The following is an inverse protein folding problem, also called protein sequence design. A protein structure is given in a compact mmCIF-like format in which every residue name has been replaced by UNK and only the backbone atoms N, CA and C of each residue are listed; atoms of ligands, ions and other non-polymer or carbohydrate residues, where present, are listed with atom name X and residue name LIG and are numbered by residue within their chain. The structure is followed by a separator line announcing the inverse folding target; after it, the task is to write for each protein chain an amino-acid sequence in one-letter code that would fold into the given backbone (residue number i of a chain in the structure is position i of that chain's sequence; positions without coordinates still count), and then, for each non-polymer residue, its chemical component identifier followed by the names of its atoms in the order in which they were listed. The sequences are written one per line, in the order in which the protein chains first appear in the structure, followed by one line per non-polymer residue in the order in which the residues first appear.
data_IF_852161536696
#
_entry.id   IF_852161536696
#
_cell.length_a   1.000
_cell.length_b   1.000
_cell.length_c   1.000
_cell.angle_alpha   90.00
_cell.angle_beta   90.00
_cell.angle_gamma   90.00
#
_symmetry.space_group_name_H-M   'P 1'
#
loop_
_entity.id
_entity.type
_entity.pdbx_description
1 polymer ?
#
# COMPACT_ATOMS: atom_id res chain seq x y z
N UNK A 1 -22.09 13.83 37.19
CA UNK A 1 -22.46 12.48 37.20
C UNK A 1 -23.81 12.62 35.84
N UNK A 2 -23.64 11.98 34.29
CA UNK A 2 -24.49 12.66 33.53
C UNK A 2 -24.17 11.40 32.28
N UNK A 3 -24.18 9.87 33.27
CA UNK A 3 -24.53 8.66 32.27
C UNK A 3 -25.23 8.25 31.65
N UNK A 4 -26.07 7.80 32.84
CA UNK A 4 -27.30 7.30 32.92
C UNK A 4 -28.60 7.21 31.94
N UNK A 5 -28.50 8.82 31.75
CA UNK A 5 -29.81 9.43 30.72
C UNK A 5 -29.65 9.00 29.24
N UNK A 6 -28.40 8.76 28.75
CA UNK A 6 -27.45 8.79 27.71
C UNK A 6 -27.95 7.27 27.22
N UNK A 7 -27.07 6.61 27.60
CA UNK A 7 -27.88 5.26 27.76
C UNK A 7 -29.12 4.63 27.48
N UNK A 8 -30.05 5.20 28.78
CA UNK A 8 -31.51 5.31 28.14
C UNK A 8 -32.08 5.60 26.83
N UNK A 9 -31.58 6.90 26.68
CA UNK A 9 -31.97 7.15 25.35
C UNK A 9 -31.27 6.51 24.13
N UNK A 10 -30.34 5.79 23.86
CA UNK A 10 -29.25 4.77 23.04
C UNK A 10 -30.17 3.19 22.87
N UNK A 11 -30.90 3.15 24.21
CA UNK A 11 -31.60 2.08 23.92
C UNK A 11 -32.13 1.87 23.88
N UNK A 12 -33.37 3.18 23.75
CA UNK A 12 -34.72 3.43 23.03
C UNK A 12 -34.91 3.17 21.93
N UNK A 13 -36.11 2.12 21.44
CA UNK A 13 -36.50 2.32 19.74
C UNK A 13 -36.12 3.27 19.18
N UNK A 14 -36.90 4.35 19.47
CA UNK A 14 -36.58 5.62 18.81
C UNK A 14 -35.31 6.63 18.85
N UNK A 15 -34.56 6.17 19.77
CA UNK A 15 -33.11 6.48 20.08
C UNK A 15 -32.13 5.41 19.07
N UNK A 16 -32.46 4.08 18.82
CA UNK A 16 -31.67 3.50 17.95
C UNK A 16 -31.59 3.71 16.50
N UNK A 17 -33.32 4.45 16.20
CA UNK A 17 -33.63 5.10 15.09
C UNK A 17 -33.13 6.47 14.64
N UNK A 18 -32.73 7.10 15.37
CA UNK A 18 -32.31 8.48 15.45
C UNK A 18 -30.40 8.40 15.14
N UNK A 19 -30.13 7.49 15.31
CA UNK A 19 -28.73 7.54 15.24
C UNK A 19 -28.58 6.79 14.29
N UNK A 20 -29.48 5.47 13.70
CA UNK A 20 -29.18 4.98 12.59
C UNK A 20 -29.62 5.80 11.31
N UNK A 21 -30.27 6.78 11.50
CA UNK A 21 -30.40 7.84 10.56
C UNK A 21 -29.81 8.83 10.34
N UNK A 22 -28.96 9.68 11.85
CA UNK A 22 -27.63 10.49 11.47
C UNK A 22 -26.82 9.57 10.86
N UNK A 23 -26.36 8.07 10.99
CA UNK A 23 -25.51 7.15 10.84
C UNK A 23 -25.49 7.48 9.37
N UNK A 24 -26.49 6.69 8.92
CA UNK A 24 -27.18 7.39 7.65
C UNK A 24 -27.06 8.47 6.53
N UNK A 25 -27.50 9.10 6.87
CA UNK A 25 -26.93 10.77 6.62
C UNK A 25 -25.32 11.39 6.42
N UNK A 26 -24.84 10.31 7.11
CA UNK A 26 -23.08 10.83 7.75
C UNK A 26 -22.29 10.20 6.71
N UNK A 27 -23.56 8.58 6.66
CA UNK A 27 -22.24 7.82 5.24
C UNK A 27 -22.85 7.72 3.61
N UNK A 28 -24.20 8.45 3.77
CA UNK A 28 -24.42 8.91 2.21
C UNK A 28 -23.32 9.92 1.78
N UNK A 29 -23.60 11.23 2.86
CA UNK A 29 -22.41 12.63 2.71
C UNK A 29 -21.04 11.88 2.58
N UNK A 30 -20.66 11.20 3.35
CA UNK A 30 -19.49 10.75 3.08
C UNK A 30 -19.13 9.33 1.64
N UNK A 31 -20.15 8.61 1.31
CA UNK A 31 -19.89 8.19 0.35
C UNK A 31 -20.03 9.30 -1.19
N UNK A 32 -20.58 10.30 -1.02
CA UNK A 32 -20.70 11.22 -1.80
C UNK A 32 -18.93 11.90 -2.23
N UNK A 33 -18.85 11.99 -0.98
CA UNK A 33 -17.41 12.69 -1.19
C UNK A 33 -16.34 11.80 -1.36
N UNK A 34 -16.45 10.56 -0.88
CA UNK A 34 -15.66 9.44 -1.39
C UNK A 34 -16.03 8.92 -2.95
N UNK A 35 -16.70 9.32 -3.66
CA UNK A 35 -17.55 8.92 -4.79
C UNK A 35 -16.53 9.75 -6.00
N UNK A 36 -16.58 11.03 -5.68
CA UNK A 36 -16.26 11.91 -6.19
C UNK A 36 -14.12 12.48 -6.14
N UNK A 37 -14.03 11.72 -4.87
CA UNK A 37 -12.51 11.61 -4.62
C UNK A 37 -11.58 9.95 -5.06
N UNK A 38 -12.57 9.09 -5.71
CA UNK A 38 -12.39 7.49 -5.96
C UNK A 38 -11.55 7.89 -7.36
N UNK A 39 -11.11 9.08 -7.95
CA UNK A 39 -10.60 8.89 -8.96
C UNK A 39 -8.74 9.03 -8.57
N UNK A 40 -8.55 7.71 -8.24
CA UNK A 40 -7.38 6.76 -8.72
C UNK A 40 -6.92 7.68 -10.14
N UNK A 41 -6.19 8.41 -10.38
CA UNK A 41 -5.01 8.94 -11.69
C UNK A 41 -5.12 7.70 -12.35
N UNK A 42 -6.35 7.07 -13.13
CA UNK A 42 -6.05 6.24 -14.06
C UNK A 42 -4.50 6.54 -15.18
N UNK A 43 -4.06 7.37 -14.81
CA UNK A 43 -2.80 8.45 -15.96
C UNK A 43 -1.46 7.06 -15.97
N UNK A 44 -1.16 6.41 -16.21
CA UNK A 44 0.07 5.76 -16.67
C UNK A 44 0.57 6.45 -16.28
N UNK A 45 1.85 6.07 -15.26
CA UNK A 45 2.96 7.20 -15.26
C UNK A 45 4.38 6.94 -16.67
N UNK A 46 4.47 8.04 -16.63
CA UNK A 46 5.52 8.06 -18.08
C UNK A 46 6.59 7.10 -17.79
N UNK A 47 6.89 5.85 -19.17
CA UNK A 47 7.49 5.13 -19.06
C UNK A 47 7.29 3.83 -18.76
N UNK A 48 6.05 3.48 -18.26
CA UNK A 48 5.61 2.59 -17.10
C UNK A 48 4.52 2.04 -17.82
N UNK A 49 4.40 0.61 -17.94
CA UNK A 49 3.17 0.30 -18.45
C UNK A 49 1.77 -0.26 -17.80
N UNK A 50 1.97 -0.19 -16.75
CA UNK A 50 0.78 -0.26 -15.43
C UNK A 50 0.72 0.68 -14.85
N UNK A 51 1.74 0.70 -13.82
CA UNK A 51 1.93 2.08 -12.56
C UNK A 51 1.58 3.20 -13.06
N UNK A 52 0.57 3.64 -12.63
CA UNK A 52 0.15 5.09 -12.38
C UNK A 52 1.17 5.71 -11.61
N UNK A 53 0.75 7.17 -11.57
CA UNK A 53 1.18 8.34 -11.12
C UNK A 53 1.17 8.51 -9.42
N UNK A 54 -0.23 8.05 -9.21
CA UNK A 54 -0.39 7.45 -7.94
C UNK A 54 0.44 6.52 -6.89
N UNK A 55 0.96 6.00 -7.55
CA UNK A 55 1.68 4.18 -7.10
C UNK A 55 3.51 4.48 -6.91
N UNK A 56 3.75 5.61 -7.74
CA UNK A 56 4.80 5.52 -7.99
C UNK A 56 5.89 6.02 -6.20
N UNK A 57 4.91 7.19 -5.68
CA UNK A 57 5.77 7.82 -4.41
C UNK A 57 5.83 6.86 -3.31
N UNK A 58 4.65 5.88 -3.14
CA UNK A 58 4.76 4.91 -2.38
C UNK A 58 5.92 4.23 -2.82
N UNK A 59 6.00 3.29 -3.95
CA UNK A 59 6.55 2.33 -4.25
C UNK A 59 8.54 3.32 -4.17
N UNK A 60 8.37 4.08 -5.19
CA UNK A 60 9.66 4.45 -4.54
C UNK A 60 10.70 4.89 -2.82
N UNK A 61 9.67 5.17 -2.01
CA UNK A 61 9.70 5.77 -0.80
C UNK A 61 10.35 3.54 0.05
N UNK A 62 9.25 2.64 -0.66
CA UNK A 62 8.97 1.76 0.43
C UNK A 62 10.25 0.41 0.05
N UNK A 63 10.79 0.35 -1.82
CA UNK A 63 11.76 -0.25 -2.27
C UNK A 63 12.75 0.13 -1.48
N UNK A 64 13.67 0.63 -1.07
CA UNK A 64 15.12 1.08 -0.89
C UNK A 64 14.92 0.78 0.71
N UNK A 65 13.70 0.69 1.82
CA UNK A 65 13.59 0.13 3.24
C UNK A 65 13.75 -1.26 2.62
N UNK A 66 12.84 -1.92 2.15
CA UNK A 66 12.65 -3.55 1.50
C UNK A 66 14.15 -3.99 1.16
N UNK A 67 14.60 -3.35 0.66
CA UNK A 67 16.16 -3.71 -0.08
C UNK A 67 17.86 -3.13 1.00
N UNK A 68 17.26 -2.48 2.43
CA UNK A 68 17.81 -2.69 3.00
C UNK A 68 18.87 -3.70 3.30
N UNK A 69 20.31 -3.52 3.13
CA UNK A 69 21.18 -4.29 3.50
C UNK A 69 21.64 -5.26 2.63
N UNK A 70 20.49 -5.47 1.45
CA UNK A 70 20.85 -6.28 0.51
C UNK A 70 22.01 -5.53 -0.86
N UNK A 71 21.74 -3.84 -0.63
CA UNK A 71 22.36 -3.18 -2.27
C UNK A 71 23.11 -2.53 -1.18
N UNK A 72 24.80 -2.11 -1.34
CA UNK A 72 24.93 -0.90 -0.63
C UNK A 72 23.92 0.65 -1.14
N UNK A 73 24.72 1.29 -0.04
CA UNK A 73 23.64 2.72 0.02
C UNK A 73 23.91 3.74 -1.27
N UNK A 74 24.80 3.74 -2.30
CA UNK A 74 25.26 4.18 -3.18
C UNK A 74 24.70 3.40 -4.79
N UNK A 75 24.36 2.73 -4.28
CA UNK A 75 23.99 2.12 -5.53
C UNK A 75 22.23 2.05 -5.30
N UNK A 76 21.58 2.59 -4.37
CA UNK A 76 20.08 2.25 -4.07
C UNK A 76 19.68 2.87 -5.04
N UNK A 77 19.76 4.42 -5.49
CA UNK A 77 18.80 4.83 -6.08
C UNK A 77 18.96 4.33 -7.60
N UNK A 78 19.90 4.02 -8.34
CA UNK A 78 19.52 2.77 -9.07
C UNK A 78 19.70 1.35 -9.41
N UNK A 79 19.56 0.47 -7.92
CA UNK A 79 18.48 -0.49 -7.37
C UNK A 79 17.20 -0.09 -7.50
N UNK A 80 16.79 0.98 -6.67
CA UNK A 80 15.54 1.72 -6.50
C UNK A 80 14.74 1.80 -7.66
N UNK A 81 15.28 2.33 -9.12
CA UNK A 81 14.47 2.52 -9.93
C UNK A 81 14.79 1.57 -11.03
N UNK A 82 15.39 0.41 -11.03
CA UNK A 82 15.25 -0.45 -11.63
C UNK A 82 14.60 -1.59 -11.89
N UNK A 83 14.74 -1.89 -9.82
CA UNK A 83 13.46 -2.36 -9.30
C UNK A 83 11.93 -2.42 -9.93
N UNK A 84 11.50 -0.61 -9.75
CA UNK A 84 10.34 -0.09 -10.20
C UNK A 84 9.80 -0.56 -11.82
N UNK A 85 10.81 -0.68 -12.34
CA UNK A 85 10.78 -0.73 -14.09
C UNK A 85 10.49 -2.37 -14.44
N UNK A 86 11.36 -2.75 -13.04
CA UNK A 86 11.45 -4.58 -13.00
C UNK A 86 9.37 -5.48 -12.47
N UNK A 87 9.24 -4.29 -11.39
CA UNK A 87 7.84 -4.76 -11.06
C UNK A 87 7.24 -4.63 -11.73
N UNK A 88 6.70 -3.50 -12.35
CA UNK A 88 5.80 -2.63 -13.71
C UNK A 88 5.72 -3.65 -14.82
N UNK A 89 7.53 -4.51 -15.48
CA UNK A 89 7.47 -5.50 -16.15
C UNK A 89 6.57 -6.81 -15.67
N UNK A 90 6.63 -7.15 -14.06
CA UNK A 90 6.09 -8.29 -13.78
C UNK A 90 4.52 -8.07 -13.67
N UNK A 91 4.14 -6.88 -13.06
CA UNK A 91 2.56 -6.28 -13.37
C UNK A 91 1.79 -6.70 -14.59
N UNK A 92 2.69 -5.73 -15.53
CA UNK A 92 2.19 -6.02 -17.05
C UNK A 92 1.56 -7.94 -17.81
N UNK A 93 2.28 -8.96 -16.73
CA UNK A 93 2.13 -10.28 -17.13
C UNK A 93 0.91 -11.23 -16.36
N UNK A 94 0.07 -9.78 -14.92
CA UNK A 94 -0.15 -10.70 -14.45
C UNK A 94 -1.93 -10.71 -15.09
N UNK A 95 -2.76 -11.89 -14.34
CA UNK A 95 -4.18 -11.64 -14.67
C UNK A 95 -4.87 -10.48 -14.55
N UNK A 96 -5.63 -10.38 -15.02
CA UNK A 96 -6.53 -9.03 -15.30
C UNK A 96 -7.03 -8.81 -13.49
N UNK A 97 -7.39 -10.16 -12.98
CA UNK A 97 -8.19 -10.04 -11.55
C UNK A 97 -7.05 -9.88 -10.45
N UNK A 98 -5.78 -10.51 -10.62
CA UNK A 98 -4.67 -10.33 -9.57
C UNK A 98 -4.20 -8.61 -9.99
N UNK A 99 -3.73 -7.99 -11.24
CA UNK A 99 -3.72 -6.96 -11.31
C UNK A 99 -4.79 -5.74 -10.59
N UNK A 100 -5.93 -6.22 -10.67
CA UNK A 100 -7.10 -5.26 -9.97
C UNK A 100 -6.52 -5.26 -8.51
N UNK A 101 -6.66 -6.72 -7.95
CA UNK A 101 -6.50 -6.37 -6.50
C UNK A 101 -4.89 -6.04 -6.15
N UNK A 102 -3.85 -5.49 -6.96
CA UNK A 102 -2.97 -5.41 -6.61
C UNK A 102 -3.06 -3.61 -7.03
N UNK A 103 -3.46 -3.18 -8.04
CA UNK A 103 -3.81 -1.75 -8.24
C UNK A 103 -4.49 -0.73 -7.07
N UNK A 104 -5.45 -2.11 -6.33
CA UNK A 104 -6.85 -1.50 -5.02
C UNK A 104 -5.98 -1.53 -3.56
N UNK A 105 -4.65 -2.29 -3.57
CA UNK A 105 -3.88 -2.18 -2.84
C UNK A 105 -2.94 -0.87 -2.30
N UNK A 106 -2.99 -0.63 -3.79
CA UNK A 106 -1.87 0.73 -4.29
C UNK A 106 -2.42 1.72 -3.89
N UNK A 107 -3.87 1.98 -3.95
CA UNK A 107 -4.98 2.77 -3.93
C UNK A 107 -5.61 3.16 -2.53
N UNK A 108 -5.43 1.85 -1.43
CA UNK A 108 -5.40 1.93 -0.46
C UNK A 108 -4.17 2.96 0.35
N UNK A 109 -3.14 3.01 -0.03
CA UNK A 109 -1.92 3.24 0.31
C UNK A 109 -1.82 4.14 0.11
N UNK A 110 -2.06 4.93 -0.96
CA UNK A 110 -1.73 6.68 -1.66
C UNK A 110 -2.61 7.29 -1.09
N UNK A 111 -4.28 6.45 -0.54
CA UNK A 111 -5.34 7.92 -0.47
C UNK A 111 -4.43 8.09 1.38
N UNK A 112 -5.17 8.78 1.52
CA UNK A 112 -4.28 9.74 2.76
C UNK A 112 -5.44 9.33 4.26
N UNK A 113 -6.69 9.06 3.60
CA UNK A 113 -7.90 8.62 4.61
C UNK A 113 -7.83 7.29 5.17
N UNK A 114 -6.93 6.63 3.78
CA UNK A 114 -6.87 4.97 4.06
C UNK A 114 -5.32 4.73 4.98
N UNK A 115 -4.54 5.41 3.88
CA UNK A 115 -3.00 5.13 4.40
C UNK A 115 -2.70 5.42 6.31
N UNK A 116 -3.34 6.47 6.49
CA UNK A 116 -2.95 7.07 7.96
C UNK A 116 -3.20 5.91 8.94
N UNK A 117 -4.61 5.33 8.87
CA UNK A 117 -4.76 4.33 9.50
C UNK A 117 -4.17 2.96 9.40
N UNK A 118 -4.48 2.37 8.30
CA UNK A 118 -3.69 1.40 8.11
C UNK A 118 -2.17 1.18 8.50
N UNK A 119 -1.30 2.27 7.58
CA UNK A 119 -0.03 2.04 7.98
C UNK A 119 0.23 2.82 8.99
N UNK A 120 -0.19 3.65 9.65
CA UNK A 120 0.60 4.94 10.84
C UNK A 120 1.76 6.06 10.23
N UNK A 121 1.44 6.29 8.90
CA UNK A 121 2.22 7.19 8.09
C UNK A 121 0.85 7.97 7.74
N UNK A 122 0.67 9.04 8.16
CA UNK A 122 -0.17 10.51 7.86
C UNK A 122 0.72 11.18 6.78
N UNK A 123 1.85 11.46 6.62
CA UNK A 123 2.44 11.94 5.98
C UNK A 123 2.51 11.83 4.45
N UNK A 124 2.80 12.67 3.45
CA UNK A 124 2.86 11.60 1.77
C UNK A 124 4.02 10.88 1.84
N UNK A 125 4.09 9.84 1.47
CA UNK A 125 5.00 9.02 1.21
C UNK A 125 6.54 9.40 1.00
N UNK A 126 6.60 10.60 0.06
CA UNK A 126 7.80 11.07 -0.03
C UNK A 126 8.37 11.99 1.31
N UNK A 127 7.46 12.31 2.25
CA UNK A 127 7.84 12.77 3.44
C UNK A 127 8.07 11.87 4.34
N UNK A 128 7.78 10.46 4.53
CA UNK A 128 8.27 9.18 5.26
C UNK A 128 9.26 8.78 5.54
N UNK A 129 9.61 8.72 6.96
CA UNK A 129 11.42 7.89 7.10
C UNK A 129 10.98 7.32 7.29
N UNK A 130 12.65 6.19 6.58
CA UNK A 130 12.32 4.84 6.61
C UNK A 130 12.35 3.92 8.02
N UNK A 131 12.37 4.62 8.92
CA UNK A 131 12.17 4.18 10.07
C UNK A 131 10.44 3.86 9.94
N UNK A 132 9.78 4.81 9.85
CA UNK A 132 8.26 5.20 9.99
C UNK A 132 7.76 4.20 8.75
N UNK A 133 8.17 3.66 7.61
CA UNK A 133 8.21 2.50 6.82
C UNK A 133 8.12 1.42 7.12
N UNK A 134 9.55 1.28 8.07
CA UNK A 134 10.02 -0.24 8.64
C UNK A 134 9.23 -0.58 9.67
N UNK A 135 8.53 0.21 10.43
CA UNK A 135 7.71 -0.11 11.59
C UNK A 135 6.36 -0.21 10.84
N UNK A 136 5.99 0.27 10.34
CA UNK A 136 4.66 -0.47 9.09
C UNK A 136 4.63 -2.01 8.74
N UNK A 137 5.30 -1.73 7.93
CA UNK A 137 6.15 -3.32 7.04
C UNK A 137 6.09 -4.16 8.42
N UNK A 138 6.66 -3.85 9.38
CA UNK A 138 6.55 -4.85 10.98
C UNK A 138 5.33 -5.14 11.43
N UNK A 139 4.70 -4.32 11.16
CA UNK A 139 3.11 -4.40 11.99
C UNK A 139 2.18 -5.19 11.08
N UNK A 140 2.28 -4.46 9.69
CA UNK A 140 1.32 -5.41 8.79
C UNK A 140 1.99 -7.26 9.22
N UNK A 141 3.12 -7.22 8.68
CA UNK A 141 3.89 -8.73 9.00
C UNK A 141 2.70 -9.44 10.35
N UNK A 142 2.90 -8.64 11.12
CA UNK A 142 2.43 -9.09 12.76
C UNK A 142 1.40 -8.35 13.33
N UNK A 143 0.26 -8.54 11.97
CA UNK A 143 -0.91 -7.98 12.25
C UNK A 143 -1.87 -9.07 12.69
N UNK A 144 -2.64 -9.16 13.84
CA UNK A 144 -3.79 -10.11 13.82
C UNK A 144 -4.63 -9.99 12.98
N UNK A 145 -4.88 -9.33 12.48
CA UNK A 145 -5.67 -9.01 10.92
C UNK A 145 -5.55 -10.06 9.54
N UNK A 146 -5.61 -11.05 8.71
CA UNK A 146 -5.41 -11.49 7.90
C UNK A 146 -4.95 -11.11 6.76
N UNK A 147 -5.91 -9.65 6.23
CA UNK A 147 -5.65 -9.17 5.26
C UNK A 147 -4.77 -8.13 5.17
N UNK A 148 -4.15 -7.68 6.60
CA UNK A 148 -2.53 -6.52 6.41
C UNK A 148 -1.83 -7.89 6.05
N UNK A 149 -1.63 -9.12 6.67
CA UNK A 149 -0.55 -9.58 6.63
C UNK A 149 -0.47 -10.24 5.15
N UNK A 150 -1.59 -10.70 4.59
CA UNK A 150 -1.62 -10.42 3.04
C UNK A 150 -0.97 -9.32 2.54
N UNK A 151 -1.37 -8.14 3.06
CA UNK A 151 -1.10 -6.99 2.03
C UNK A 151 0.43 -6.96 2.07
N UNK A 152 1.19 -7.15 3.57
CA UNK A 152 2.74 -7.44 3.14
C UNK A 152 2.75 -8.82 2.53
N UNK A 153 2.47 -9.85 2.85
CA UNK A 153 3.28 -10.82 1.89
C UNK A 153 3.50 -10.10 0.48
N UNK A 154 2.15 -9.55 0.08
CA UNK A 154 1.94 -9.20 -1.70
C UNK A 154 2.77 -7.82 -1.96
N UNK A 155 3.22 -7.16 -1.03
CA UNK A 155 4.34 -6.33 -1.55
C UNK A 155 5.58 -6.70 -1.12
N UNK A 156 6.10 -7.82 -0.47
CA UNK A 156 7.03 -8.17 -0.04
C UNK A 156 7.68 -9.38 -1.43
N UNK A 157 6.48 -10.02 -1.90
CA UNK A 157 6.91 -10.93 -3.20
C UNK A 157 6.81 -9.85 -4.34
N UNK A 158 6.22 -9.18 -4.60
CA UNK A 158 6.28 -7.99 -5.55
C UNK A 158 7.44 -7.41 -5.22
N UNK A 159 8.40 -7.20 -4.54
CA UNK A 159 9.49 -6.08 -4.46
C UNK A 159 10.75 -7.02 -4.55
N UNK A 160 10.55 -8.15 -3.96
CA UNK A 160 11.60 -9.58 -3.76
C UNK A 160 11.59 -10.03 -5.54
N UNK A 161 10.67 -10.13 -5.80
CA UNK A 161 10.21 -11.16 -7.18
C UNK A 161 11.29 -10.23 -8.25
N UNK A 162 10.84 -9.10 -7.61
CA UNK A 162 11.46 -7.90 -8.73
C UNK A 162 12.98 -7.57 -9.08
N UNK A 163 13.44 -7.30 -7.45
CA UNK A 163 14.71 -7.29 -7.42
C UNK A 163 15.67 -8.81 -7.71
N UNK A 164 15.14 -9.95 -7.26
CA UNK A 164 16.16 -10.79 -7.40
C UNK A 164 16.01 -11.34 -8.56
N UNK A 165 14.91 -11.38 -9.66
CA UNK A 165 15.12 -11.07 -11.00
C UNK A 165 15.94 -10.82 -11.96
N UNK A 166 16.78 -10.23 -11.24
CA UNK A 166 18.19 -8.94 -12.05
C UNK A 166 19.29 -9.52 -11.76
N UNK A 167 19.92 -9.07 -12.63
CA UNK A 167 22.00 -10.08 -13.04
C UNK A 167 22.60 -9.00 -11.74
N UNK A 168 21.96 -8.01 -11.29
CA UNK A 168 22.36 -6.97 -10.41
C UNK A 168 22.76 -7.89 -8.60
N UNK A 169 21.30 -8.39 -8.74
CA UNK A 169 21.25 -9.07 -7.52
C UNK A 169 22.06 -10.38 -6.97
N UNK A 170 22.33 -10.88 -8.21
CA UNK A 170 22.24 -12.73 -7.72
C UNK A 170 24.24 -12.89 -7.06
N UNK A 171 25.08 -11.84 -7.64
CA UNK A 171 26.28 -11.86 -6.85
C UNK A 171 26.16 -11.61 -5.55
N UNK A 172 25.29 -10.85 -4.58
CA UNK A 172 24.94 -10.46 -3.22
C UNK A 172 24.37 -11.83 -2.74
N UNK A 173 23.41 -12.79 -3.87
CA UNK A 173 22.92 -14.20 -2.73
C UNK A 173 23.69 -15.03 -3.48
N UNK A 174 25.05 -14.68 -3.74
CA UNK A 174 25.84 -15.97 -4.07
C UNK A 174 25.51 -17.12 -5.06
N UNK A 175 24.09 -16.69 -6.08
CA UNK A 175 23.72 -16.79 -6.97
C UNK A 175 24.34 -16.92 -8.25
N UNK A 176 25.48 -18.04 -8.87
CA UNK A 176 26.29 -17.84 -10.35
C UNK A 176 25.23 -17.32 -11.64
N UNK A 177 23.67 -17.34 -11.59
CA UNK A 177 23.29 -16.90 -12.24
C UNK A 177 23.03 -18.43 -13.90
N UNK A 178 21.61 -18.09 -14.30
CA UNK A 178 20.97 -19.26 -15.30
C UNK A 178 22.45 -20.22 -15.55
N UNK A 179 21.88 -21.36 -16.26
CA UNK A 179 22.81 -22.04 -16.78
C UNK A 179 23.06 -21.48 -18.38
N UNK A 180 23.69 -21.29 -18.84
CA UNK A 180 24.25 -20.91 -20.21
C UNK A 180 24.02 -22.00 -21.51
N UNK A 181 23.04 -22.09 -22.09
CA UNK A 181 22.94 -22.77 -22.97
C UNK A 181 23.05 -22.91 -24.43
#
# INVERSE_FOLDING_TARGET
MPDARIEHALLSRRGVMKVGLLASTLLATAGLTASLSGCSSSDRACGFAVLRNSDLPFLQAVIPVMLAGSVRPSLMPGANDATLHKLDNNLDRLSPALLTLTQQLFDVLAMPVTRGPLTGVWSGWENATPERIRDFLERWQNSSLSLLRMGHASLLQLVMMSWYERPESWAHCGYPGPPTV
#
